data_IF_222325536825
#
_entry.id   IF_222325536825
#
_cell.length_a   1.000
_cell.length_b   1.000
_cell.length_c   1.000
_cell.angle_alpha   90.00
_cell.angle_beta   90.00
_cell.angle_gamma   90.00
#
_symmetry.space_group_name_H-M   'P 1'
#
loop_
_entity.id
_entity.type
_entity.pdbx_description
1 polymer ?
#
# COMPACT_ATOMS: atom_id res chain seq x y z
N UNK A 1 3.18 -18.56 0.76
CA UNK A 1 3.86 -18.73 1.94
C UNK A 1 2.60 -18.61 3.03
N UNK A 2 2.50 -18.41 4.34
CA UNK A 2 1.45 -18.41 5.17
C UNK A 2 0.64 -17.37 5.23
N UNK A 3 -0.91 -17.04 4.99
CA UNK A 3 -1.49 -16.05 5.02
C UNK A 3 -1.22 -15.02 6.31
N UNK A 4 -0.80 -15.30 7.14
CA UNK A 4 -0.36 -14.18 8.49
C UNK A 4 1.15 -13.71 8.03
N UNK A 5 1.68 -14.43 7.47
CA UNK A 5 3.26 -14.24 7.29
C UNK A 5 2.74 -12.21 5.93
N UNK A 6 1.84 -12.64 5.32
CA UNK A 6 2.12 -12.01 3.82
C UNK A 6 1.85 -10.47 4.47
N UNK A 7 1.00 -10.52 5.50
CA UNK A 7 0.69 -9.17 6.12
C UNK A 7 1.89 -8.26 7.19
N UNK A 8 2.82 -9.02 7.20
CA UNK A 8 3.61 -7.86 7.91
C UNK A 8 5.09 -8.15 6.95
N UNK A 9 5.20 -9.25 5.87
CA UNK A 9 5.95 -9.76 5.15
C UNK A 9 5.70 -9.82 4.06
N UNK A 10 5.28 -8.68 3.06
CA UNK A 10 4.45 -8.69 1.75
C UNK A 10 5.35 -9.21 0.73
N UNK A 11 5.24 -9.80 -0.80
CA UNK A 11 5.82 -9.56 -1.83
C UNK A 11 4.92 -8.63 -2.70
N UNK A 12 5.89 -8.26 -3.30
CA UNK A 12 5.36 -6.97 -4.15
C UNK A 12 5.95 -7.35 -5.60
N UNK A 13 5.38 -6.79 -6.82
CA UNK A 13 5.06 -7.02 -8.20
C UNK A 13 5.50 -5.59 -8.90
N UNK A 14 6.38 -5.40 -9.58
CA UNK A 14 6.81 -4.17 -10.20
C UNK A 14 6.44 -4.40 -11.61
N UNK A 15 5.68 -3.10 -11.70
CA UNK A 15 4.34 -2.68 -13.05
C UNK A 15 4.86 -1.70 -13.61
N UNK A 16 5.28 -1.12 -14.60
CA UNK A 16 5.92 0.05 -15.30
C UNK A 16 6.38 1.09 -14.64
N UNK A 17 7.31 0.82 -13.73
CA UNK A 17 8.11 1.82 -12.81
C UNK A 17 7.04 1.96 -11.66
N UNK A 18 6.09 1.26 -11.25
CA UNK A 18 5.22 1.19 -9.78
C UNK A 18 4.85 -0.33 -9.01
N UNK A 19 5.36 -0.32 -8.18
CA UNK A 19 5.68 -0.96 -7.41
C UNK A 19 4.60 -1.18 -6.13
N UNK A 20 3.96 -2.56 -6.71
CA UNK A 20 2.72 -2.57 -5.74
C UNK A 20 2.73 -4.19 -4.96
N UNK A 21 1.69 -4.39 -3.67
CA UNK A 21 1.87 -5.74 -2.83
C UNK A 21 1.06 -6.32 -4.35
N UNK A 22 1.75 -7.77 -4.52
CA UNK A 22 1.69 -8.78 -4.91
C UNK A 22 -0.17 -9.23 -5.03
N UNK A 23 -0.52 -9.42 -3.56
CA UNK A 23 -2.34 -9.70 -3.95
C UNK A 23 -2.65 -8.49 -4.15
N UNK A 24 -3.00 -7.08 -4.94
CA UNK A 24 -3.47 -6.17 -5.27
C UNK A 24 -3.44 -6.07 -7.30
N UNK A 25 -2.42 -6.80 -7.25
CA UNK A 25 -2.68 -6.92 -9.05
C UNK A 25 -2.42 -8.50 -8.98
N UNK A 26 -3.49 -9.47 -8.93
CA UNK A 26 -3.06 -10.83 -9.56
C UNK A 26 -3.83 -10.97 -10.65
N UNK A 27 -4.41 -10.82 -11.53
CA UNK A 27 -5.00 -10.78 -12.45
C UNK A 27 -5.15 -9.84 -13.99
N UNK A 28 -5.92 -10.07 -14.74
CA UNK A 28 -5.82 -9.20 -16.27
C UNK A 28 -7.50 -8.03 -15.43
N UNK A 29 -7.89 -7.94 -14.52
CA UNK A 29 -8.83 -7.23 -14.57
C UNK A 29 -8.23 -6.21 -13.51
N UNK A 30 -7.53 -6.55 -12.10
CA UNK A 30 -6.56 -5.67 -11.79
C UNK A 30 -5.58 -4.61 -12.77
N UNK A 31 -5.28 -5.40 -13.71
CA UNK A 31 -4.23 -4.68 -14.95
C UNK A 31 -5.26 -3.61 -15.37
N UNK A 32 -6.39 -3.89 -15.58
CA UNK A 32 -7.52 -2.74 -16.46
C UNK A 32 -7.95 -1.90 -15.04
N UNK A 33 -8.29 -2.01 -13.90
CA UNK A 33 -8.35 -1.17 -12.66
C UNK A 33 -7.18 -0.22 -12.59
N UNK A 34 -5.80 -0.19 -12.84
CA UNK A 34 -4.67 -0.06 -12.83
C UNK A 34 -4.82 1.26 -14.05
N UNK A 35 -4.81 0.86 -15.13
CA UNK A 35 -5.00 1.58 -16.07
C UNK A 35 -6.02 2.67 -16.12
N UNK A 36 -7.51 2.52 -15.93
CA UNK A 36 -8.21 3.09 -15.60
C UNK A 36 -7.68 4.17 -14.31
N UNK A 37 -7.25 3.66 -13.19
CA UNK A 37 -6.64 4.67 -12.16
C UNK A 37 -5.50 5.69 -13.02
N UNK A 38 -4.48 4.97 -13.82
CA UNK A 38 -3.58 5.74 -14.13
C UNK A 38 -4.18 6.93 -15.76
N UNK A 39 -5.32 6.63 -16.39
CA UNK A 39 -6.45 7.66 -17.03
C UNK A 39 -7.13 8.46 -15.98
N UNK A 40 -7.49 7.90 -15.17
CA UNK A 40 -8.08 9.04 -14.00
C UNK A 40 -7.16 9.88 -13.57
N UNK A 41 -5.96 9.62 -13.23
CA UNK A 41 -4.98 10.81 -12.57
C UNK A 41 -3.94 11.20 -13.98
N UNK A 42 -4.42 10.91 -14.49
CA UNK A 42 -4.20 11.85 -16.24
C UNK A 42 -2.47 11.40 -16.10
N UNK A 43 -1.93 9.97 -15.64
CA UNK A 43 -1.08 9.58 -15.67
C UNK A 43 0.00 9.70 -14.53
N UNK A 44 -0.49 10.01 -13.85
CA UNK A 44 0.47 10.45 -12.47
C UNK A 44 0.43 8.65 -11.44
N UNK A 45 1.59 8.62 -12.13
CA UNK A 45 1.94 7.23 -11.77
C UNK A 45 1.73 7.06 -9.98
N UNK A 46 2.60 8.07 -9.21
CA UNK A 46 2.48 8.33 -7.77
C UNK A 46 1.07 8.18 -7.67
N UNK A 47 -0.10 8.83 -8.17
CA UNK A 47 -1.48 9.04 -7.46
C UNK A 47 -1.71 7.42 -7.19
N UNK A 48 -1.67 6.93 -9.08
CA UNK A 48 -1.95 5.45 -9.21
C UNK A 48 -1.33 4.15 -7.86
N UNK A 49 0.15 4.38 -7.82
CA UNK A 49 0.83 3.82 -6.76
C UNK A 49 -0.04 3.78 -5.53
N UNK A 50 -0.33 5.40 -4.76
CA UNK A 50 -0.62 4.86 -3.12
C UNK A 50 -2.49 4.60 -3.57
N UNK A 51 -3.18 4.89 -4.30
CA UNK A 51 -4.30 4.31 -4.38
C UNK A 51 -4.36 2.94 -4.68
N UNK A 52 -3.56 2.65 -4.78
CA UNK A 52 -3.69 0.49 -5.18
C UNK A 52 -2.72 0.44 -3.60
N UNK A 53 -1.96 1.07 -2.85
CA UNK A 53 -1.15 0.70 -2.50
C UNK A 53 -1.89 0.77 -0.91
N UNK A 54 -2.98 1.66 -0.37
CA UNK A 54 -3.81 2.10 0.41
C UNK A 54 -4.39 0.61 1.34
N UNK A 55 -4.00 0.59 2.44
CA UNK A 55 -4.85 -0.98 3.03
C UNK A 55 -5.04 -0.34 4.43
N UNK A 56 -6.61 -0.33 4.67
CA UNK A 56 -7.23 -0.06 5.67
C UNK A 56 -7.31 -0.88 6.72
N UNK A 57 -6.64 -0.79 7.87
CA UNK A 57 -5.80 -1.70 8.99
C UNK A 57 -7.43 -2.19 9.97
N UNK A 58 -8.36 -1.86 9.21
CA UNK A 58 -9.85 -2.71 9.87
C UNK A 58 -10.57 -3.50 9.14
N UNK A 59 -9.88 -3.44 7.48
CA UNK A 59 -10.34 -4.14 6.43
C UNK A 59 -9.17 -5.45 6.41
N UNK A 60 -8.61 -5.74 7.10
CA UNK A 60 -7.51 -6.60 7.45
C UNK A 60 -8.43 -7.76 8.17
N UNK A 61 -9.22 -7.51 9.29
CA UNK A 61 -9.59 -8.13 9.90
C UNK A 61 -10.96 -8.70 9.95
N UNK A 62 -11.77 -8.15 9.05
CA UNK A 62 -13.16 -8.50 8.03
C UNK A 62 -13.99 -8.51 9.43
N UNK A 63 -14.81 -9.37 9.52
CA UNK A 63 -16.14 -8.96 10.69
C UNK A 63 -15.88 -9.06 12.49
N UNK A 64 -14.04 -9.32 12.34
CA UNK A 64 -13.75 -8.81 13.91
C UNK A 64 -12.60 -7.53 13.80
N UNK A 65 -13.30 -6.54 12.66
CA UNK A 65 -12.84 -5.07 13.21
C UNK A 65 -13.34 -4.58 14.27
N UNK A 66 -14.86 -5.39 14.92
CA UNK A 66 -15.51 -4.65 15.60
C UNK A 66 -15.21 -5.07 17.10
N UNK A 67 -13.77 -6.10 17.37
CA UNK A 67 -12.83 -6.22 18.19
C UNK A 67 -12.28 -5.61 18.85
N UNK A 68 -11.41 -4.91 17.57
CA UNK A 68 -9.95 -3.85 18.19
C UNK A 68 -10.57 -2.31 18.11
N UNK A 69 -9.79 -2.17 18.74
CA UNK A 69 -9.69 -0.29 19.10
C UNK A 69 -8.84 0.18 18.57
N UNK A 70 -9.36 1.49 18.10
CA UNK A 70 -8.44 2.56 17.24
C UNK A 70 -7.09 2.41 17.71
N UNK A 71 -6.53 2.18 19.19
CA UNK A 71 -5.08 1.90 19.54
C UNK A 71 -4.32 1.11 18.97
N UNK A 72 -5.32 0.16 18.93
CA UNK A 72 -4.79 -1.27 18.23
C UNK A 72 -4.13 -1.43 17.04
N UNK A 73 -5.33 -0.07 16.34
CA UNK A 73 -4.88 -0.22 14.43
C UNK A 73 -4.06 0.55 14.44
N UNK A 74 -3.43 1.55 15.27
CA UNK A 74 -2.41 2.48 15.20
C UNK A 74 -1.05 1.52 15.69
N UNK A 75 -1.43 0.38 16.58
CA UNK A 75 -0.28 0.23 17.08
C UNK A 75 0.18 -0.81 16.19
N UNK A 76 -0.72 -1.59 15.42
CA UNK A 76 -0.31 -2.55 14.30
C UNK A 76 0.27 -1.85 13.41
N UNK A 77 -0.63 -0.59 12.65
CA UNK A 77 0.02 -0.01 11.29
C UNK A 77 1.46 0.55 11.51
N UNK A 78 1.82 0.99 13.20
CA UNK A 78 3.11 1.67 13.27
C UNK A 78 4.53 0.29 13.13
N UNK A 79 3.99 -1.17 13.27
CA UNK A 79 4.38 -2.25 13.11
C UNK A 79 5.07 -2.66 11.55
N UNK A 80 3.68 -2.13 10.85
CA UNK A 80 3.80 -2.75 9.50
C UNK A 80 4.30 -2.18 8.68
N UNK A 81 3.92 -0.37 9.26
CA UNK A 81 5.43 0.72 8.49
C UNK A 81 6.65 0.35 8.83
N UNK A 82 7.32 -0.33 9.71
CA UNK A 82 8.30 -0.79 9.94
C UNK A 82 8.90 -1.54 9.35
N UNK A 83 8.08 -2.80 9.45
CA UNK A 83 8.46 -4.39 8.73
C UNK A 83 8.02 -3.95 6.94
N UNK A 84 7.32 -3.54 6.63
CA UNK A 84 7.75 -3.16 5.08
C UNK A 84 8.71 -2.16 4.75
N UNK A 85 9.28 -1.41 5.70
CA UNK A 85 9.95 -0.15 5.13
C UNK A 85 11.22 -1.10 4.83
N UNK A 86 11.68 -1.70 5.65
CA UNK A 86 12.54 -2.96 5.98
C UNK A 86 12.73 -4.28 4.65
N UNK A 87 11.47 -4.77 4.33
CA UNK A 87 11.02 -5.55 2.83
C UNK A 87 11.19 -4.81 1.71
N UNK A 88 10.72 -3.34 1.63
CA UNK A 88 10.84 -2.83 0.48
C UNK A 88 12.42 -2.96 0.53
N UNK A 89 13.03 -2.31 1.29
CA UNK A 89 14.67 -2.32 1.15
C UNK A 89 15.52 -3.01 0.68
N UNK A 90 15.18 -4.46 1.19
CA UNK A 90 15.59 -5.78 0.74
C UNK A 90 15.34 -6.03 -0.66
N UNK A 91 14.15 -5.70 -1.42
CA UNK A 91 13.43 -6.75 -2.88
C UNK A 91 14.12 -5.36 -3.42
N UNK A 92 13.79 -3.67 -3.10
CA UNK A 92 14.34 -2.60 -3.85
C UNK A 92 15.31 -2.07 -3.31
N UNK A 93 16.43 -2.32 -3.02
CA UNK A 93 17.50 -1.65 -2.30
C UNK A 93 17.86 -0.46 -2.98
N UNK A 94 17.86 0.04 -4.34
CA UNK A 94 17.88 1.27 -5.24
C UNK A 94 16.94 2.27 -5.14
N UNK A 95 15.99 1.83 -4.75
CA UNK A 95 14.46 3.07 -4.71
C UNK A 95 14.19 3.75 -3.03
N UNK A 96 13.74 4.55 -3.34
CA UNK A 96 13.15 4.99 -2.08
C UNK A 96 11.56 5.11 -2.07
N UNK A 97 11.13 4.74 -0.80
CA UNK A 97 9.72 4.66 -0.89
C UNK A 97 9.27 5.15 0.54
N UNK A 98 7.77 6.25 0.57
CA UNK A 98 7.65 6.56 1.28
C UNK A 98 6.57 5.52 1.85
N UNK A 99 6.15 5.56 3.44
CA UNK A 99 5.24 4.62 4.07
C UNK A 99 4.57 5.31 5.09
N UNK A 100 3.00 5.51 5.26
CA UNK A 100 3.22 6.37 6.59
C UNK A 100 2.06 6.13 6.62
N UNK A 101 1.45 5.81 7.90
CA UNK A 101 -0.12 5.84 8.12
C UNK A 101 -1.24 6.99 7.50
N UNK A 102 -2.07 6.98 7.30
CA UNK A 102 -3.61 7.76 6.71
C UNK A 102 -4.52 7.28 7.68
N UNK A 103 -5.14 8.74 8.28
CA UNK A 103 -5.90 8.89 9.26
C UNK A 103 -7.65 8.31 8.96
N UNK A 104 -7.93 8.50 9.86
CA UNK A 104 -9.60 8.26 8.94
C UNK A 104 -10.34 9.36 8.50
N UNK A 105 -9.73 10.44 8.73
CA UNK A 105 -10.16 11.91 8.28
C UNK A 105 -9.60 11.68 6.61
N UNK A 106 -8.75 11.45 6.54
CA UNK A 106 -8.17 11.70 5.53
C UNK A 106 -8.35 10.31 4.23
N UNK A 107 -8.90 9.03 4.79
CA UNK A 107 -9.15 7.93 3.60
C UNK A 107 -10.98 8.44 3.78
N UNK A 108 -11.40 9.00 4.73
CA UNK A 108 -12.91 9.25 4.32
C UNK A 108 -13.97 7.84 5.65
N UNK A 109 -12.49 7.28 5.80
CA UNK A 109 -13.28 6.06 6.79
C UNK A 109 -12.41 5.72 7.84
N UNK A 110 -11.80 4.94 7.74
CA UNK A 110 -10.47 4.32 8.70
C UNK A 110 -9.61 4.17 8.27
N UNK A 111 -8.83 3.95 9.68
CA UNK A 111 -6.92 4.06 9.24
C UNK A 111 -6.41 3.23 8.28
N UNK A 112 -5.50 3.74 7.81
CA UNK A 112 -4.88 2.72 6.63
C UNK A 112 -3.48 3.24 6.97
N UNK A 113 -2.42 2.16 6.28
CA UNK A 113 -1.35 2.09 6.14
C UNK A 113 -1.25 2.64 4.35
N UNK A 114 -0.34 3.44 4.21
CA UNK A 114 0.13 3.55 2.53
C UNK A 114 1.33 3.68 2.06
N UNK A 115 1.83 3.08 1.20
CA UNK A 115 2.80 3.72 0.40
C UNK A 115 3.18 3.87 -1.03
N UNK A 116 3.96 4.43 -1.22
CA UNK A 116 4.34 4.47 -3.02
C UNK A 116 5.88 4.56 -3.47
N UNK A 117 6.33 4.59 -4.40
CA UNK A 117 7.77 5.00 -4.74
C UNK A 117 7.78 6.41 -4.54
N UNK A 118 9.00 7.27 -4.07
CA UNK A 118 9.52 8.44 -4.19
C UNK A 118 10.10 8.46 -5.26
N UNK A 119 9.63 9.47 -6.50
CA UNK A 119 10.20 9.89 -7.89
C UNK A 119 10.75 11.29 -7.74
N UNK A 120 12.18 11.20 -7.98
CA UNK A 120 11.98 12.63 -8.39
C UNK A 120 11.43 13.52 -9.27
N UNK A 121 10.88 14.53 -8.70
CA UNK A 121 9.92 15.34 -9.89
C UNK A 121 11.32 15.57 -11.19
N UNK A 122 11.03 14.88 -12.43
CA UNK A 122 11.22 15.33 -13.75
C UNK A 122 10.92 16.90 -13.84
N UNK A 123 11.26 17.95 -13.55
CA UNK A 123 11.09 19.26 -14.06
C UNK A 123 12.13 18.78 -15.58
N UNK A 124 11.04 18.85 -16.23
CA UNK A 124 11.11 18.56 -17.66
C UNK A 124 10.31 19.98 -18.04
#
# INVERSE_FOLDING_TARGET
MPIYSQLFWPEFVEIDGMVFLQDTIEDSEDRKRLNEALLRYRGDKTKAEQAFNLVEIPSLFGKSSLETTDQEDVFLADRLIEMWRCRLKIVFPNREFLIRMVSAKETGGELAVMFHTIRSENKG
#
